data_IF_965974732419
#
_entry.id   IF_965974732419
#
_cell.length_a   1.000
_cell.length_b   1.000
_cell.length_c   1.000
_cell.angle_alpha   90.00
_cell.angle_beta   90.00
_cell.angle_gamma   90.00
#
_symmetry.space_group_name_H-M   'P 1'
#
loop_
_entity.id
_entity.type
_entity.pdbx_description
1 polymer ?
#
# COMPACT_ATOMS: atom_id res chain seq x y z
N UNK A 1 -11.41 7.48 -22.37
CA UNK A 1 -10.12 6.16 -22.23
C UNK A 1 -10.38 5.62 -20.96
N UNK A 2 -9.99 4.26 -20.93
CA UNK A 2 -10.18 3.41 -19.68
C UNK A 2 -8.81 4.10 -18.87
N UNK A 3 -9.16 4.03 -17.71
CA UNK A 3 -8.00 4.24 -16.52
C UNK A 3 -6.96 3.50 -16.64
N UNK A 4 -6.09 3.82 -15.96
CA UNK A 4 -4.75 3.04 -15.71
C UNK A 4 -4.47 2.91 -14.19
N UNK A 5 -4.59 1.76 -13.68
CA UNK A 5 -4.52 1.67 -12.16
C UNK A 5 -3.31 0.55 -11.79
N UNK A 6 -1.95 0.87 -10.83
CA UNK A 6 -1.16 -0.01 -10.64
C UNK A 6 -1.72 -0.66 -9.03
N UNK A 7 -1.65 -1.73 -8.74
CA UNK A 7 -1.79 -2.14 -7.39
C UNK A 7 -0.85 -3.22 -7.04
N UNK A 8 -0.46 -3.00 -5.99
CA UNK A 8 0.66 -3.87 -5.16
C UNK A 8 0.51 -4.85 -4.61
N UNK A 9 0.93 -6.12 -4.21
CA UNK A 9 0.18 -7.04 -3.61
C UNK A 9 -0.99 -7.57 -4.04
N UNK A 10 -1.54 -7.66 -5.46
CA UNK A 10 -2.27 -8.01 -6.03
C UNK A 10 -3.02 -9.11 -6.28
N UNK A 11 -1.49 -10.25 -5.85
CA UNK A 11 -1.71 -11.87 -5.86
C UNK A 11 -3.16 -12.20 -5.28
N UNK A 12 -3.03 -11.62 -4.16
CA UNK A 12 -4.14 -12.18 -2.86
C UNK A 12 -4.92 -11.43 -2.01
N UNK A 13 -5.41 -11.95 -1.67
CA UNK A 13 -6.87 -11.42 -0.63
C UNK A 13 -7.10 -9.71 -1.02
N UNK A 14 -6.98 -8.71 -0.58
CA UNK A 14 -7.58 -7.45 -0.87
C UNK A 14 -6.88 -7.03 -2.36
N UNK A 15 -5.95 -7.32 -2.33
CA UNK A 15 -5.04 -6.24 -3.53
C UNK A 15 -5.68 -7.50 -4.70
N UNK A 16 -5.89 -8.48 -4.59
CA UNK A 16 -6.86 -9.34 -5.35
C UNK A 16 -7.89 -9.02 -6.30
N UNK A 17 -9.08 -9.08 -5.21
CA UNK A 17 -10.14 -8.52 -4.66
C UNK A 17 -10.32 -7.16 -5.59
N UNK A 18 -9.10 -6.17 -5.43
CA UNK A 18 -9.77 -5.02 -5.73
C UNK A 18 -9.52 -4.97 -7.57
N UNK A 19 -8.25 -5.43 -7.81
CA UNK A 19 -8.05 -5.80 -9.38
C UNK A 19 -9.14 -6.46 -9.73
N UNK A 20 -10.09 -7.42 -9.30
CA UNK A 20 -10.74 -8.16 -10.28
C UNK A 20 -11.90 -6.85 -9.96
N UNK A 21 -12.68 -6.18 -9.04
CA UNK A 21 -13.70 -5.50 -9.05
C UNK A 21 -13.28 -3.91 -10.03
N UNK A 22 -12.16 -3.66 -10.28
CA UNK A 22 -11.75 -2.61 -10.99
C UNK A 22 -11.64 -3.13 -12.55
N UNK A 23 -11.04 -4.35 -13.04
CA UNK A 23 -11.11 -4.86 -13.79
C UNK A 23 -12.55 -4.69 -14.62
N UNK A 24 -13.47 -5.07 -13.64
CA UNK A 24 -15.34 -5.28 -14.03
C UNK A 24 -15.59 -3.99 -14.87
N UNK A 25 -15.02 -2.70 -13.49
CA UNK A 25 -15.05 -1.53 -13.90
C UNK A 25 -14.76 -1.16 -15.14
N UNK A 26 -13.77 -1.59 -16.05
CA UNK A 26 -13.07 -1.67 -17.27
C UNK A 26 -11.51 -0.31 -16.80
N UNK A 27 -10.90 -1.02 -16.03
CA UNK A 27 -10.05 0.02 -15.91
C UNK A 27 -8.54 -0.93 -16.01
N UNK A 28 -7.96 -0.50 -17.08
CA UNK A 28 -6.29 -0.85 -17.15
C UNK A 28 -5.73 -1.80 -15.87
N UNK A 29 -5.51 -2.43 -15.88
CA UNK A 29 -4.44 -2.73 -14.55
C UNK A 29 -3.03 -3.05 -15.00
N UNK A 30 -2.20 -2.87 -13.76
CA UNK A 30 -0.85 -3.40 -13.38
C UNK A 30 -0.59 -3.63 -12.54
N UNK A 31 -0.34 -5.03 -12.50
CA UNK A 31 -0.67 -5.98 -10.81
C UNK A 31 1.00 -6.27 -10.40
N UNK A 32 1.24 -6.02 -9.08
CA UNK A 32 2.57 -6.15 -8.60
C UNK A 32 2.59 -7.21 -7.98
N UNK A 33 3.61 -8.05 -8.11
CA UNK A 33 3.95 -9.25 -6.98
C UNK A 33 4.71 -9.47 -7.14
N UNK A 34 5.59 -10.68 -6.04
CA UNK A 34 6.64 -11.25 -5.98
C UNK A 34 6.97 -12.55 -6.84
N UNK A 35 5.81 -13.33 -6.99
CA UNK A 35 5.75 -14.60 -7.27
C UNK A 35 5.14 -14.37 -8.33
N UNK A 36 5.84 -15.00 -9.69
CA UNK A 36 5.46 -14.95 -11.45
C UNK A 36 4.12 -15.37 -11.67
N UNK A 37 4.02 -16.90 -11.11
CA UNK A 37 3.04 -17.75 -11.49
C UNK A 37 1.73 -17.30 -10.48
N UNK A 38 1.96 -16.88 -9.30
CA UNK A 38 0.62 -16.54 -8.79
C UNK A 38 0.04 -14.93 -9.57
N UNK A 39 0.81 -13.92 -10.29
CA UNK A 39 0.42 -12.66 -11.25
C UNK A 39 -0.01 -13.58 -12.23
N UNK A 40 0.22 -14.69 -12.81
CA UNK A 40 -0.14 -15.05 -14.10
C UNK A 40 -1.47 -15.99 -13.76
N UNK A 41 -1.64 -16.64 -12.57
CA UNK A 41 -3.13 -17.38 -12.43
C UNK A 41 -4.20 -16.04 -12.07
N UNK A 42 -3.23 -14.85 -11.46
CA UNK A 42 -4.95 -13.54 -10.97
C UNK A 42 -4.87 -13.19 -11.81
N UNK A 43 -4.36 -12.47 -13.40
CA UNK A 43 -4.33 -12.33 -14.46
C UNK A 43 -5.12 -13.58 -15.52
N UNK A 44 -5.31 -14.27 -15.19
CA UNK A 44 -6.14 -15.66 -15.91
C UNK A 44 -7.34 -15.42 -15.18
N UNK A 45 -7.83 -15.37 -13.92
CA UNK A 45 -8.54 -15.27 -13.29
C UNK A 45 -9.50 -14.34 -13.88
N UNK A 46 -8.87 -13.12 -13.97
CA UNK A 46 -9.52 -11.70 -14.36
C UNK A 46 -10.17 -12.03 -15.52
N UNK A 47 -9.43 -12.88 -16.44
CA UNK A 47 -9.94 -12.76 -17.93
C UNK A 47 -10.72 -14.13 -17.70
N UNK A 48 -11.24 -15.02 -17.43
CA UNK A 48 -12.33 -15.86 -16.76
C UNK A 48 -13.68 -14.68 -16.63
N UNK A 49 -13.44 -13.83 -16.03
CA UNK A 49 -14.89 -12.66 -15.26
C UNK A 49 -15.35 -11.50 -16.56
N UNK A 50 -13.83 -10.99 -17.25
CA UNK A 50 -13.95 -9.89 -18.28
C UNK A 50 -12.75 -10.50 -19.53
N UNK A 51 -13.16 -10.96 -20.34
CA UNK A 51 -12.07 -11.62 -21.50
C UNK A 51 -11.54 -10.92 -22.13
N UNK A 52 -11.80 -9.11 -22.07
CA UNK A 52 -11.60 -8.01 -22.66
C UNK A 52 -10.42 -7.27 -21.80
N UNK A 53 -10.13 -8.07 -20.89
CA UNK A 53 -9.66 -6.52 -19.53
C UNK A 53 -7.97 -7.00 -19.99
N UNK A 54 -7.76 -5.40 -20.25
CA UNK A 54 -6.35 -4.95 -20.23
C UNK A 54 -5.45 -4.99 -19.02
N UNK A 55 -4.47 -6.10 -18.47
CA UNK A 55 -3.73 -6.56 -17.78
C UNK A 55 -2.67 -6.59 -17.94
N UNK A 56 -1.40 -6.15 -17.00
CA UNK A 56 0.17 -6.04 -17.76
C UNK A 56 0.27 -6.80 -15.94
N UNK A 57 1.30 -7.32 -15.73
CA UNK A 57 1.77 -7.55 -14.27
C UNK A 57 3.26 -7.17 -14.44
N UNK A 58 3.81 -6.89 -13.48
CA UNK A 58 5.23 -6.97 -12.97
C UNK A 58 5.65 -7.85 -11.56
N UNK A 59 6.57 -8.38 -11.82
CA UNK A 59 7.24 -9.08 -10.95
C UNK A 59 8.51 -7.98 -9.98
N UNK A 60 8.51 -8.34 -8.83
CA UNK A 60 9.27 -7.47 -7.90
C UNK A 60 8.64 -7.85 -6.06
N UNK A 61 10.23 -7.67 -5.73
CA UNK A 61 10.25 -7.88 -3.99
C UNK A 61 10.02 -6.07 -3.33
N UNK A 62 8.96 -5.88 -3.59
CA UNK A 62 8.61 -4.37 -2.82
C UNK A 62 9.82 -4.30 -1.17
N UNK A 63 10.08 -5.37 -0.91
CA UNK A 63 10.94 -4.69 0.71
C UNK A 63 12.71 -4.22 0.64
N UNK A 64 12.56 -4.65 -1.28
CA UNK A 64 14.05 -3.76 -1.41
C UNK A 64 13.88 -2.51 -2.30
N UNK A 65 14.46 -1.54 -1.54
CA UNK A 65 14.02 -0.02 -2.86
C UNK A 65 15.01 0.01 -3.94
N UNK A 66 15.88 -1.26 -3.85
CA UNK A 66 16.76 -0.40 -5.30
C UNK A 66 15.60 -1.86 -6.71
N UNK A 67 15.13 -2.36 -5.78
CA UNK A 67 14.41 -3.38 -6.98
C UNK A 67 12.59 -1.93 -6.90
N UNK A 68 12.64 -1.30 -6.17
CA UNK A 68 11.48 -0.76 -6.15
C UNK A 68 11.93 0.59 -7.48
N UNK A 69 12.89 1.05 -6.92
CA UNK A 69 13.18 1.92 -8.17
C UNK A 69 13.32 1.22 -9.46
N UNK A 70 13.98 0.65 -9.81
CA UNK A 70 14.19 -0.15 -11.23
C UNK A 70 12.52 -0.88 -11.62
N UNK A 71 11.81 -1.39 -10.84
CA UNK A 71 10.24 -1.24 -10.96
C UNK A 71 9.59 0.28 -11.64
N UNK A 72 9.75 0.94 -10.83
CA UNK A 72 9.30 2.37 -11.49
C UNK A 72 9.89 3.04 -12.62
N UNK A 73 11.61 2.95 -12.50
CA UNK A 73 11.70 2.84 -14.15
C UNK A 73 11.41 2.26 -15.15
N UNK A 74 10.97 1.16 -14.81
CA UNK A 74 10.76 0.11 -16.06
C UNK A 74 9.36 0.56 -16.11
N UNK A 75 8.34 0.83 -15.10
CA UNK A 75 6.95 1.33 -15.21
C UNK A 75 6.97 2.88 -16.34
N UNK A 76 7.86 3.96 -15.53
CA UNK A 76 8.07 5.20 -16.41
C UNK A 76 8.30 5.09 -18.62
N UNK A 77 9.12 4.18 -18.30
CA UNK A 77 9.52 3.56 -19.95
C UNK A 77 8.25 2.81 -20.67
N UNK A 78 7.35 2.14 -20.41
CA UNK A 78 6.08 1.67 -20.63
C UNK A 78 5.21 2.17 -19.99
N UNK A 79 5.04 3.64 -19.53
CA UNK A 79 3.73 4.45 -19.57
C UNK A 79 4.45 6.03 -19.31
N UNK A 80 3.18 6.47 -20.37
CA UNK A 80 3.46 7.85 -19.98
C UNK A 80 2.58 8.76 -19.15
N UNK A 81 1.27 7.73 -18.51
CA UNK A 81 0.69 8.12 -17.49
C UNK A 81 0.05 6.92 -17.07
N UNK A 82 -0.14 7.77 -15.62
CA UNK A 82 -0.88 5.89 -14.86
C UNK A 82 -2.14 6.84 -13.85
N UNK A 83 -3.21 7.04 -13.67
CA UNK A 83 -4.09 7.30 -13.30
C UNK A 83 -4.51 7.42 -11.87
N UNK A 84 -3.90 6.23 -11.42
CA UNK A 84 -4.12 5.20 -9.92
C UNK A 84 -3.24 4.53 -9.85
N UNK A 85 -2.51 4.60 -8.18
CA UNK A 85 -1.63 3.84 -7.63
C UNK A 85 -2.41 3.23 -6.16
N UNK A 86 -2.52 2.26 -6.22
CA UNK A 86 -3.00 1.76 -4.83
C UNK A 86 -1.60 0.59 -4.07
N UNK A 87 -1.40 1.46 -3.01
CA UNK A 87 -0.34 0.99 -2.50
C UNK A 87 -0.82 0.00 -1.18
N UNK A 88 -0.90 -1.05 -1.62
CA UNK A 88 -1.89 -2.27 -1.21
C UNK A 88 -1.00 -3.51 -0.03
N UNK A 89 0.30 -3.65 -0.67
CA UNK A 89 1.31 -4.79 -0.17
C UNK A 89 1.53 -4.55 1.19
N UNK A 90 1.71 -5.80 1.66
CA UNK A 90 1.81 -5.28 3.51
C UNK A 90 2.06 -7.04 4.00
N UNK A 91 3.07 -6.83 5.00
CA UNK A 91 2.99 -8.39 5.97
C UNK A 91 2.99 -8.05 7.69
N UNK A 92 2.84 -8.95 8.12
CA UNK A 92 3.28 -8.96 9.48
C UNK A 92 4.48 -9.91 9.62
N UNK A 93 5.54 -9.31 10.49
CA UNK A 93 6.57 -10.09 10.70
C UNK A 93 6.78 -9.68 12.10
N UNK A 94 6.77 -11.60 12.56
CA UNK A 94 7.20 -11.84 13.96
C UNK A 94 8.53 -11.57 14.83
N UNK A 95 9.39 -11.96 13.90
CA UNK A 95 10.71 -11.77 14.26
C UNK A 95 11.52 -10.26 13.79
N UNK A 96 12.59 -9.22 14.41
CA UNK A 96 13.18 -8.52 13.36
C UNK A 96 14.14 -9.30 12.66
N UNK A 97 14.20 -8.88 11.26
CA UNK A 97 14.92 -8.95 10.63
C UNK A 97 15.10 -8.19 9.20
N UNK A 98 15.97 -7.99 8.96
CA UNK A 98 16.77 -6.86 7.91
C UNK A 98 16.44 -7.71 6.21
N UNK A 99 16.35 -6.77 5.59
CA UNK A 99 16.66 -7.16 4.18
C UNK A 99 18.56 -6.96 3.63
N UNK A 100 18.10 -7.61 2.53
CA UNK A 100 19.86 -7.64 2.18
C UNK A 100 20.10 -5.90 2.02
N UNK A 101 19.47 -4.89 2.10
CA UNK A 101 20.19 -3.12 2.21
C UNK A 101 20.10 -2.83 3.27
N UNK A 102 20.02 -3.55 4.37
CA UNK A 102 20.25 -3.03 5.98
C UNK A 102 18.71 -2.81 6.54
N UNK A 103 17.95 -2.67 6.05
CA UNK A 103 16.58 -2.31 6.36
C UNK A 103 15.52 -3.18 7.27
N UNK A 104 14.84 -2.75 8.56
CA UNK A 104 14.19 -3.82 9.21
C UNK A 104 12.89 -4.05 7.86
N UNK A 105 12.50 -5.45 8.20
CA UNK A 105 11.79 -5.60 7.01
C UNK A 105 10.15 -5.39 6.77
N UNK A 106 9.83 -5.01 8.01
CA UNK A 106 8.47 -4.80 8.10
C UNK A 106 8.47 -3.27 7.64
N UNK A 107 9.65 -2.10 8.31
CA UNK A 107 9.68 -0.97 7.73
C UNK A 107 10.08 -0.75 5.93
N UNK A 108 11.11 -1.59 5.95
CA UNK A 108 11.05 -1.89 3.75
C UNK A 108 9.85 -2.09 3.48
N UNK A 109 9.37 -2.99 3.59
CA UNK A 109 7.87 -3.71 2.45
C UNK A 109 6.80 -2.21 3.16
N UNK A 110 6.55 -2.29 4.06
CA UNK A 110 5.07 -1.81 4.49
C UNK A 110 4.92 -0.10 4.15
N UNK A 111 6.30 0.19 4.49
CA UNK A 111 6.59 1.82 4.30
C UNK A 111 7.29 2.55 3.25
N UNK A 112 8.90 1.93 3.34
CA UNK A 112 9.71 2.40 2.12
C UNK A 112 9.13 1.80 0.84
N UNK A 113 8.84 0.96 0.79
CA UNK A 113 8.01 0.29 -0.42
C UNK A 113 6.96 1.58 -1.27
N UNK A 114 6.29 1.80 -0.38
CA UNK A 114 5.01 2.77 -0.52
C UNK A 114 5.76 3.95 -1.01
N UNK A 115 6.70 4.89 0.12
CA UNK A 115 7.00 6.13 -0.52
C UNK A 115 8.11 5.86 -1.50
N UNK A 116 8.83 4.76 -1.59
CA UNK A 116 9.48 4.69 -3.15
C UNK A 116 9.10 4.80 -4.07
N UNK A 117 7.99 4.05 -4.16
CA UNK A 117 7.46 3.70 -5.73
C UNK A 117 6.09 4.77 -5.74
N UNK A 118 5.66 5.53 -4.73
CA UNK A 118 5.29 6.65 -5.05
C UNK A 118 6.08 7.78 -5.64
N UNK A 119 7.30 7.85 -5.00
CA UNK A 119 7.54 8.89 -5.50
C UNK A 119 8.57 8.89 -6.75
N UNK A 120 8.77 7.65 -7.05
CA UNK A 120 9.47 7.13 -8.74
C UNK A 120 8.65 7.71 -9.29
N UNK A 121 7.32 7.37 -9.50
CA UNK A 121 5.51 7.77 -10.10
C UNK A 121 5.27 8.83 -10.08
N UNK A 122 5.80 9.59 -9.06
CA UNK A 122 4.72 10.96 -9.07
C UNK A 122 4.27 11.74 -10.40
N UNK A 123 5.48 11.73 -11.05
CA UNK A 123 5.41 12.69 -12.22
C UNK A 123 4.39 11.94 -13.46
N UNK A 124 4.53 10.69 -13.36
CA UNK A 124 3.53 10.13 -14.57
C UNK A 124 2.17 9.75 -14.27
N UNK A 125 1.70 10.12 -12.42
CA UNK A 125 0.49 9.78 -12.00
C UNK A 125 -0.05 11.42 -11.96
N UNK A 126 0.67 12.30 -11.81
CA UNK A 126 0.12 14.13 -11.63
C UNK A 126 0.09 14.60 -12.88
N UNK A 127 0.78 14.08 -13.96
CA UNK A 127 0.31 14.58 -15.56
C UNK A 127 -1.22 14.58 -15.80
N UNK A 128 -2.25 13.67 -15.23
CA UNK A 128 -3.43 13.11 -15.43
C UNK A 128 -4.71 14.68 -14.66
N UNK A 129 -5.89 14.57 -15.01
CA UNK A 129 -6.75 15.38 -14.25
C UNK A 129 -7.14 15.10 -13.15
N UNK A 130 -6.81 13.63 -12.88
CA UNK A 130 -7.46 12.69 -11.28
C UNK A 130 -6.53 11.94 -11.11
N UNK A 131 -5.31 12.61 -10.72
CA UNK A 131 -4.22 11.50 -10.19
C UNK A 131 -4.69 11.40 -8.83
N UNK A 132 -4.78 9.48 -8.51
CA UNK A 132 -5.08 9.29 -6.79
C UNK A 132 -4.21 8.04 -6.39
N UNK A 133 -3.14 8.69 -5.26
CA UNK A 133 -2.48 7.74 -4.82
C UNK A 133 -2.95 7.18 -3.19
N UNK A 134 -3.98 5.77 -3.36
CA UNK A 134 -4.43 5.11 -2.05
C UNK A 134 -3.29 3.82 -1.26
N UNK A 135 -3.37 4.60 -0.08
CA UNK A 135 -2.37 3.84 0.49
C UNK A 135 -3.18 2.59 1.87
N UNK A 136 -3.32 1.58 1.84
CA UNK A 136 -3.70 0.38 2.83
C UNK A 136 -3.11 0.47 3.75
N UNK A 137 -3.69 1.55 4.74
CA UNK A 137 -3.54 1.41 6.21
C UNK A 137 -4.00 0.24 7.14
N UNK A 138 -4.44 0.57 8.68
CA UNK A 138 -4.85 -0.38 9.12
C UNK A 138 -5.74 0.50 10.07
N UNK A 139 -7.01 -0.40 10.88
CA UNK A 139 -7.53 0.36 11.92
C UNK A 139 -5.95 -0.28 13.50
N UNK A 140 -5.19 -0.65 13.11
CA UNK A 140 -3.48 -1.20 13.99
C UNK A 140 -3.05 -0.02 14.43
N UNK A 141 -3.10 0.90 13.42
CA UNK A 141 -2.54 2.29 13.61
C UNK A 141 -3.25 2.98 14.90
N UNK A 142 -3.68 2.81 15.56
CA UNK A 142 -4.43 3.13 16.77
C UNK A 142 -3.63 2.78 18.11
N UNK A 143 -2.51 1.08 17.70
CA UNK A 143 -2.03 0.87 18.45
C UNK A 143 -0.69 1.07 18.76
N UNK A 144 0.13 1.77 17.41
CA UNK A 144 1.02 2.11 17.36
C UNK A 144 2.28 2.66 18.70
N UNK A 145 3.40 2.35 19.02
CA UNK A 145 3.90 2.97 19.83
C UNK A 145 4.93 3.57 18.83
N UNK A 146 4.57 4.64 18.28
CA UNK A 146 5.54 5.58 17.57
C UNK A 146 7.17 6.35 17.74
N UNK A 147 8.44 5.76 17.89
CA UNK A 147 9.33 6.87 18.01
C UNK A 147 10.34 6.99 16.61
N UNK A 148 10.22 8.09 16.52
CA UNK A 148 10.79 8.79 14.98
C UNK A 148 12.20 8.44 15.25
N UNK A 149 12.53 8.28 16.04
CA UNK A 149 14.08 8.30 15.95
C UNK A 149 14.74 6.48 16.40
N UNK A 150 14.28 5.67 16.20
CA UNK A 150 13.87 4.08 16.14
C UNK A 150 12.74 3.26 15.31
N UNK A 151 12.66 3.67 14.05
CA UNK A 151 12.03 3.85 12.61
C UNK A 151 12.40 1.79 12.58
N UNK A 152 13.53 1.21 12.95
CA UNK A 152 13.79 0.02 12.50
C UNK A 152 14.06 -0.83 13.85
N UNK A 153 13.19 -0.30 14.88
CA UNK A 153 13.01 -0.75 16.33
C UNK A 153 14.67 -1.69 16.54
N UNK A 154 15.55 -1.67 16.28
CA UNK A 154 16.79 -2.16 16.45
C UNK A 154 16.41 -2.81 17.93
N UNK A 155 16.41 -2.79 19.45
CA UNK A 155 16.00 -2.80 20.38
C UNK A 155 14.83 -3.02 20.83
N UNK A 156 14.04 -4.63 21.53
CA UNK A 156 12.77 -4.77 22.05
C UNK A 156 11.77 -4.56 21.03
N UNK A 157 12.10 -5.50 19.80
CA UNK A 157 11.11 -5.86 18.55
C UNK A 157 10.37 -6.53 19.07
N UNK A 158 9.26 -5.79 18.45
CA UNK A 158 7.77 -6.57 18.95
C UNK A 158 6.81 -6.79 17.51
N UNK A 159 6.74 -7.96 16.65
CA UNK A 159 6.11 -7.72 15.68
C UNK A 159 4.73 -7.33 15.18
N UNK A 160 4.25 -7.03 16.36
CA UNK A 160 2.70 -6.28 15.97
C UNK A 160 2.63 -4.86 16.19
N UNK A 161 4.45 -4.60 17.19
CA UNK A 161 4.46 -3.21 17.21
C UNK A 161 4.97 -2.51 15.96
N UNK A 162 5.84 -3.19 15.47
CA UNK A 162 6.94 -2.61 14.01
C UNK A 162 5.25 -2.60 13.06
N UNK A 163 4.47 -3.81 13.25
CA UNK A 163 3.54 -3.98 12.42
C UNK A 163 2.02 -2.03 12.50
N UNK A 164 1.90 -2.07 13.65
CA UNK A 164 1.15 -0.73 13.82
C UNK A 164 1.73 0.40 13.39
N UNK A 165 3.21 0.56 13.99
CA UNK A 165 3.99 1.63 13.59
C UNK A 165 4.00 1.95 11.98
N UNK A 166 4.07 0.63 11.23
CA UNK A 166 4.27 0.74 9.92
C UNK A 166 3.08 1.45 9.26
N UNK A 167 1.98 1.15 10.18
CA UNK A 167 0.39 1.23 9.25
C UNK A 167 0.40 2.89 9.75
N UNK A 168 0.94 3.04 11.09
CA UNK A 168 0.55 4.76 11.01
C UNK A 168 1.60 5.52 10.39
N UNK A 169 3.02 5.13 9.73
CA UNK A 169 3.58 6.14 8.96
C UNK A 169 2.85 5.94 7.60
N UNK A 170 2.11 5.26 7.11
CA UNK A 170 1.07 4.97 6.09
C UNK A 170 0.44 6.25 5.96
N UNK A 171 -0.13 6.75 6.97
CA UNK A 171 -1.00 7.81 7.23
C UNK A 171 -0.18 8.77 7.43
N UNK A 172 0.55 8.90 8.00
CA UNK A 172 1.69 10.29 8.38
C UNK A 172 2.40 10.41 6.86
N UNK A 173 2.90 9.59 5.76
CA UNK A 173 3.21 9.54 4.75
C UNK A 173 2.20 10.39 3.73
N UNK A 174 0.48 9.61 3.82
CA UNK A 174 -0.13 10.43 3.62
C UNK A 174 -0.79 11.85 3.29
N UNK A 175 -0.53 12.40 4.62
CA UNK A 175 -1.16 13.33 5.05
C UNK A 175 0.44 14.36 4.75
N UNK A 176 1.36 14.01 4.91
CA UNK A 176 2.90 14.61 4.27
C UNK A 176 2.56 15.04 2.67
N UNK A 177 2.49 13.54 2.11
CA UNK A 177 2.52 13.54 1.04
C UNK A 177 1.11 15.04 0.13
N UNK A 178 0.05 15.16 0.72
CA UNK A 178 -1.22 15.71 0.50
C UNK A 178 -0.10 17.22 0.23
N UNK A 179 0.30 17.79 1.77
CA UNK A 179 1.01 19.09 1.61
C UNK A 179 1.68 19.27 0.75
N UNK A 180 2.73 18.44 0.59
CA UNK A 180 3.60 18.53 -0.64
C UNK A 180 3.33 18.90 -1.68
N UNK A 181 2.71 17.95 -2.12
CA UNK A 181 1.68 17.99 -3.46
C UNK A 181 0.59 18.59 -3.68
N UNK A 182 0.49 19.54 -2.82
CA UNK A 182 -0.82 20.35 -2.87
C UNK A 182 -1.05 21.28 -4.32
N UNK A 183 -2.04 21.18 -4.77
CA UNK A 183 -1.83 22.46 -5.93
C UNK A 183 -1.44 22.07 -7.41
N UNK A 184 -1.11 20.19 -6.80
CA UNK A 184 -0.93 19.37 -8.58
C UNK A 184 -2.48 18.41 -8.73
N UNK A 185 -2.66 18.12 -9.82
CA UNK A 185 -3.67 17.16 -10.22
C UNK A 185 -3.33 15.49 -9.57
N UNK A 186 -3.30 15.73 -8.44
CA UNK A 186 -2.96 14.37 -7.56
C UNK A 186 -3.09 14.79 -6.02
N UNK A 187 -4.61 13.60 -5.48
CA UNK A 187 -4.75 13.13 -4.31
C UNK A 187 -3.81 12.12 -3.61
N UNK A 188 -4.10 12.21 -2.15
CA UNK A 188 -3.38 11.20 -1.66
C UNK A 188 -4.21 11.13 -0.53
N UNK A 189 -4.69 9.64 -0.43
CA UNK A 189 -5.50 9.20 0.93
C UNK A 189 -5.28 8.01 1.42
N UNK A 190 -5.46 7.99 2.54
CA UNK A 190 -5.16 6.66 3.51
C UNK A 190 -6.78 5.63 3.73
N UNK A 191 -6.46 4.31 3.57
CA UNK A 191 -7.68 3.74 3.85
C UNK A 191 -7.55 2.65 5.06
N UNK A 192 -8.38 2.18 5.79
CA UNK A 192 -8.46 1.22 6.49
C UNK A 192 -9.87 -0.05 5.54
N UNK A 193 -9.30 -1.59 5.61
CA UNK A 193 -9.95 -2.33 4.87
C UNK A 193 -10.82 -2.94 5.55
N UNK A 194 -11.21 -2.44 7.39
CA UNK A 194 -11.55 -3.95 7.69
C UNK A 194 -10.49 -4.90 8.26
N UNK A 195 -11.42 -5.64 9.18
CA UNK A 195 -10.34 -7.31 9.59
C UNK A 195 -10.87 -7.80 8.34
N UNK A 196 -9.88 -8.36 7.78
CA UNK A 196 -10.02 -9.51 6.67
C UNK A 196 -9.66 -10.84 6.66
N UNK A 197 -10.25 -11.72 6.56
CA UNK A 197 -9.77 -13.43 6.17
C UNK A 197 -8.90 -12.95 4.81
N UNK A 198 -7.16 -12.95 5.04
CA UNK A 198 -6.48 -12.99 4.05
C UNK A 198 -5.46 -13.69 4.91
N UNK A 199 -4.10 -14.38 3.80
CA UNK A 199 -3.26 -14.87 4.19
C UNK A 199 -1.98 -14.30 4.93
N UNK A 200 -2.56 -13.47 5.59
CA UNK A 200 -1.55 -11.82 6.60
C UNK A 200 -1.38 -13.24 8.01
N UNK A 201 -0.20 -12.97 7.73
CA UNK A 201 1.05 -13.37 8.59
C UNK A 201 1.22 -14.99 8.42
N UNK A 202 0.89 -15.51 7.18
CA UNK A 202 1.43 -16.76 6.64
C UNK A 202 3.13 -16.63 6.43
N UNK A 203 3.58 -15.57 6.55
CA UNK A 203 5.12 -15.43 6.48
C UNK A 203 5.81 -16.18 7.64
N UNK A 204 5.08 -16.31 9.04
CA UNK A 204 5.80 -16.12 10.32
C UNK A 204 5.64 -18.02 10.33
N UNK A 205 6.86 -18.09 11.44
CA UNK A 205 7.01 -19.95 11.33
C UNK A 205 6.84 -19.42 12.94
N UNK A 206 5.57 -19.93 13.84
CA UNK A 206 5.76 -20.60 15.52
C UNK A 206 4.16 -19.85 15.91
N UNK A 207 4.07 -19.54 17.04
CA UNK A 207 2.77 -19.19 17.84
C UNK A 207 1.80 -18.22 17.97
N UNK A 208 2.56 -17.30 17.29
CA UNK A 208 2.40 -15.74 16.33
C UNK A 208 0.51 -16.41 15.32
N UNK A 209 1.33 -17.74 14.66
CA UNK A 209 0.13 -18.05 13.56
C UNK A 209 -1.16 -18.24 14.04
N UNK A 210 -1.20 -19.08 14.99
CA UNK A 210 -2.34 -19.34 15.85
C UNK A 210 -3.34 -18.50 16.63
N UNK A 211 -2.45 -17.06 16.67
CA UNK A 211 -3.45 -16.53 17.84
C UNK A 211 -4.30 -15.57 16.48
N UNK A 212 -2.87 -15.35 15.43
CA UNK A 212 -4.11 -13.97 13.95
C UNK A 212 -5.17 -15.16 13.49
N UNK A 213 -5.23 -16.30 13.64
CA UNK A 213 -6.50 -17.12 12.86
C UNK A 213 -7.23 -17.74 13.98
N UNK A 214 -7.54 -17.50 14.96
CA UNK A 214 -8.69 -17.93 15.88
C UNK A 214 -9.33 -16.18 15.20
N UNK A 215 -8.61 -14.83 15.94
CA UNK A 215 -9.41 -13.40 15.82
C UNK A 215 -9.72 -13.53 14.07
N UNK A 216 -9.09 -13.98 13.28
CA UNK A 216 -9.49 -13.82 11.73
C UNK A 216 -11.02 -14.69 11.07
N UNK A 217 -10.98 -15.42 12.20
CA UNK A 217 -12.66 -16.41 11.95
C UNK A 217 -13.65 -16.06 12.34
N UNK A 218 -13.56 -15.00 13.77
CA UNK A 218 -14.47 -14.07 14.07
C UNK A 218 -15.12 -12.75 14.46
N UNK A 219 -13.96 -11.82 13.76
CA UNK A 219 -14.07 -10.80 13.39
C UNK A 219 -14.09 -10.18 11.73
N UNK A 220 -13.28 -11.57 10.77
CA UNK A 220 -13.35 -11.22 9.61
C UNK A 220 -14.08 -11.06 8.99
N UNK A 221 -14.44 -10.01 7.92
CA UNK A 221 -15.35 -9.50 6.86
C UNK A 221 -14.39 -10.19 5.92
N UNK A 222 -15.42 -10.63 4.82
CA UNK A 222 -14.95 -11.37 3.58
C UNK A 222 -14.20 -10.29 2.53
N UNK A 223 -13.02 -10.99 1.93
CA UNK A 223 -12.11 -10.43 1.48
C UNK A 223 -12.68 -8.95 -0.04
N UNK A 224 -13.80 -9.47 -0.70
CA UNK A 224 -14.86 -8.07 -1.35
C UNK A 224 -15.13 -7.16 -0.47
N UNK A 225 -15.75 -7.21 0.93
CA UNK A 225 -16.09 -6.31 1.82
C UNK A 225 -14.72 -5.06 2.06
N UNK A 226 -13.62 -6.35 2.08
CA UNK A 226 -12.45 -5.37 2.56
C UNK A 226 -11.69 -4.46 1.37
N UNK A 227 -11.95 -5.00 0.13
CA UNK A 227 -11.81 -4.09 -1.27
C UNK A 227 -13.10 -2.96 -1.69
N UNK A 228 -13.85 -2.54 -1.17
CA UNK A 228 -14.94 -1.76 -1.23
C UNK A 228 -14.46 -0.21 -1.44
N UNK A 229 -13.15 -0.27 -0.09
CA UNK A 229 -13.25 0.93 0.31
C UNK A 229 -12.01 1.71 -0.65
N UNK A 230 -10.99 0.51 -1.18
CA UNK A 230 -9.69 0.87 -2.11
C UNK A 230 -10.92 0.99 -3.94
N UNK A 231 -11.52 0.09 -4.01
CA UNK A 231 -12.64 0.31 -5.10
C UNK A 231 -13.15 2.05 -5.26
N UNK A 232 -14.08 2.42 -4.18
CA UNK A 232 -14.77 3.94 -3.92
C UNK A 232 -13.91 4.47 -4.32
N UNK A 233 -12.51 4.53 -3.55
CA UNK A 233 -11.47 5.35 -3.45
C UNK A 233 -11.01 5.45 -5.18
N UNK A 234 -11.04 4.93 -5.61
CA UNK A 234 -10.32 4.69 -7.31
C UNK A 234 -11.64 5.50 -8.17
N UNK A 235 -12.31 5.23 -8.10
CA UNK A 235 -13.85 4.90 -8.77
C UNK A 235 -14.71 6.28 -8.88
N UNK A 236 -15.45 6.77 -7.13
CA UNK A 236 -16.12 7.95 -6.71
C UNK A 236 -15.63 8.89 -7.30
N UNK A 237 -16.19 9.74 -7.87
CA UNK A 237 -16.42 10.95 -8.46
C UNK A 237 -16.47 11.70 -6.90
N UNK A 238 -17.08 11.66 -5.79
CA UNK A 238 -17.09 12.31 -5.03
C UNK A 238 -15.69 12.85 -4.00
N UNK A 239 -15.24 11.99 -4.22
CA UNK A 239 -13.65 11.74 -3.60
C UNK A 239 -12.69 12.67 -4.50
N UNK A 240 -13.13 13.20 -5.58
CA UNK A 240 -11.99 13.42 -7.17
C UNK A 240 -11.35 14.61 -6.63
N UNK A 241 -11.87 15.07 -5.83
CA UNK A 241 -11.16 16.56 -4.97
C UNK A 241 -10.59 16.52 -3.45
N UNK A 242 -10.62 14.89 -3.04
CA UNK A 242 -10.15 14.96 -1.55
C UNK A 242 -9.10 14.40 -1.06
N UNK A 243 -8.29 15.35 -0.86
CA UNK A 243 -6.80 14.82 -0.34
C UNK A 243 -6.54 14.72 1.18
N UNK A 244 -5.83 14.04 1.33
CA UNK A 244 -5.33 14.01 2.90
C UNK A 244 -5.88 13.53 4.09
N UNK A 245 -7.32 12.51 3.62
CA UNK A 245 -7.96 11.58 4.58
C UNK A 245 -7.93 10.58 5.04
N UNK A 246 -8.27 9.96 5.73
CA UNK A 246 -7.97 8.49 6.46
C UNK A 246 -9.49 8.26 6.10
N UNK A 247 -9.57 6.75 5.30
CA UNK A 247 -10.99 6.42 5.34
C UNK A 247 -11.69 4.70 6.09
N UNK A 248 -12.59 4.83 6.17
CA UNK A 248 -12.92 3.80 6.65
C UNK A 248 -14.28 3.63 6.19
N UNK A 249 -14.41 2.05 5.78
CA UNK A 249 -16.13 1.77 4.83
C UNK A 249 -16.65 2.73 4.13
N UNK A 250 -15.87 3.24 3.05
CA UNK A 250 -15.91 4.57 2.03
C UNK A 250 -16.56 5.47 2.90
N UNK A 251 -16.23 6.15 3.54
CA UNK A 251 -16.61 7.31 4.87
C UNK A 251 -14.97 7.76 5.26
N UNK A 252 -14.83 9.28 5.51
CA UNK A 252 -14.17 10.05 5.74
C UNK A 252 -13.74 9.82 7.26
N UNK A 253 -12.80 9.52 8.28
CA UNK A 253 -12.67 9.01 9.54
C UNK A 253 -11.84 9.51 10.12
N UNK A 254 -11.65 9.72 11.60
CA UNK A 254 -10.58 10.25 11.78
C UNK A 254 -9.78 9.34 12.27
N UNK A 255 -8.37 9.31 11.67
CA UNK A 255 -7.44 8.59 12.49
C UNK A 255 -6.61 8.75 13.84
N UNK A 256 -5.93 8.07 14.28
CA UNK A 256 -4.77 8.58 15.36
C UNK A 256 -4.48 10.11 15.81
N UNK A 257 -4.16 10.34 17.35
CA UNK A 257 -4.15 12.21 17.36
C UNK A 257 -2.54 12.19 16.83
N UNK A 258 -1.43 11.02 16.94
CA UNK A 258 -0.21 11.08 16.53
C UNK A 258 -0.03 11.28 14.99
N UNK A 259 -1.44 10.89 14.29
CA UNK A 259 -1.12 11.23 13.05
C UNK A 259 -1.55 12.32 11.99
N UNK A 260 -1.63 13.46 13.06
CA UNK A 260 -1.82 14.64 12.75
C UNK A 260 -0.71 15.48 13.07
N UNK A 261 0.48 14.65 13.83
CA UNK A 261 1.31 15.65 13.97
C UNK A 261 2.31 16.09 13.02
N UNK A 262 2.37 17.55 12.27
CA UNK A 262 3.21 17.56 11.31
C UNK A 262 4.80 17.63 11.74
N UNK A 263 5.13 17.30 12.97
CA UNK A 263 6.46 17.71 12.96
C UNK A 263 7.00 15.96 12.66
N UNK A 264 5.96 14.87 13.48
CA UNK A 264 6.02 13.79 12.91
C UNK A 264 5.82 13.04 11.16
N UNK A 265 5.12 13.93 10.38
CA UNK A 265 5.43 14.03 9.06
C UNK A 265 6.34 14.25 8.29
N UNK A 266 6.74 15.43 8.90
CA UNK A 266 7.91 16.16 8.22
C UNK A 266 9.17 15.43 8.59
N UNK A 267 9.37 14.72 9.54
CA UNK A 267 10.72 13.80 10.23
C UNK A 267 10.45 12.58 9.19
N UNK A 268 9.07 12.15 9.32
CA UNK A 268 9.57 10.83 9.26
C UNK A 268 9.56 10.70 7.03
N UNK A 269 8.95 12.02 6.05
CA UNK A 269 9.29 12.02 5.25
C UNK A 269 10.79 11.97 4.96
N UNK A 270 11.41 13.00 5.87
CA UNK A 270 13.31 12.99 5.79
C UNK A 270 13.93 12.04 5.95
N UNK A 271 13.12 11.47 6.79
CA UNK A 271 14.42 9.60 7.40
C UNK A 271 13.96 8.83 6.01
N UNK A 272 12.98 9.04 5.73
CA UNK A 272 12.29 7.75 4.72
C UNK A 272 12.75 7.94 3.39
N UNK A 273 13.23 9.82 3.28
CA UNK A 273 14.01 9.78 1.67
C UNK A 273 15.44 9.53 1.97
N UNK A 274 16.08 9.78 3.20
CA UNK A 274 17.70 9.38 3.57
C UNK A 274 17.90 7.94 3.22
N UNK A 275 16.71 6.99 4.21
CA UNK A 275 16.76 5.59 3.51
C UNK A 275 16.63 5.01 1.84
N UNK A 276 16.11 5.84 1.14
CA UNK A 276 15.73 5.51 -0.03
C UNK A 276 17.26 6.13 -0.82
N UNK A 277 17.81 6.82 -0.22
CA UNK A 277 19.12 8.04 -1.21
C UNK A 277 20.24 7.11 -0.70
N UNK A 278 20.26 6.21 0.63
CA UNK A 278 21.26 5.20 1.41
C UNK A 278 21.47 4.13 0.25
N UNK A 279 20.34 3.81 -0.75
CA UNK A 279 20.26 2.42 -1.86
C UNK A 279 20.72 2.78 -3.24
N UNK A 280 21.71 2.45 -3.19
CA UNK A 280 22.51 2.81 -5.02
C UNK A 280 21.62 1.79 -5.75
#
# INVERSE_FOLDING_TARGET
>A
MSKTCIITGATDGIGKQTAIELSLLGFNLILIGRNREKCELVCQEIKSFKRDASIKFYTSDLSLVSNVKKLGDQIKKDYDHIDILINNVGAYFSQHSLTSENIEKTLALNHLGYFALTNTLIEIISIGRDGRVINVASGAHFRAKFDINNLQMKDGYKGWTAYCNSKLMNILFTYQAHRIYNGKNITFNALHPGFVDTSFGDNNVGFGKNILSIGKKLIAINVRNGAKTSVYLSTSNDVMKISGKYFEKSKIVSSSNISYSKSHQEKLWQLSQDFVDAVN
#
